data_IF_968501939086
#
_entry.id   IF_968501939086
#
_cell.length_a   1.000
_cell.length_b   1.000
_cell.length_c   1.000
_cell.angle_alpha   90.00
_cell.angle_beta   90.00
_cell.angle_gamma   90.00
#
_symmetry.space_group_name_H-M   'P 1'
#
loop_
_entity.id
_entity.type
_entity.pdbx_description
1 polymer ?
#
# COMPACT_ATOMS: atom_id res chain seq x y z
N UNK A 1 13.13 11.40 23.42
CA UNK A 1 11.57 11.52 23.38
C UNK A 1 11.55 12.98 23.57
N UNK A 2 10.36 13.12 21.72
CA UNK A 2 10.03 14.59 21.62
C UNK A 2 8.67 14.74 22.25
N UNK A 3 8.40 15.60 22.42
CA UNK A 3 6.77 16.37 23.06
C UNK A 3 6.39 17.44 22.54
N UNK A 4 5.34 17.25 21.21
CA UNK A 4 4.69 18.68 20.89
C UNK A 4 3.27 18.38 20.99
N UNK A 5 2.84 19.83 20.52
CA UNK A 5 1.05 19.69 20.63
C UNK A 5 0.42 20.38 19.60
N UNK A 6 -0.42 20.00 18.48
CA UNK A 6 -0.85 20.15 17.78
C UNK A 6 -2.56 20.67 17.36
N UNK A 7 -2.97 21.79 16.19
CA UNK A 7 -4.32 21.89 17.20
C UNK A 7 -5.10 21.18 15.68
N UNK A 8 -4.97 20.22 15.54
CA UNK A 8 -5.19 18.86 14.88
C UNK A 8 -4.36 17.90 13.77
N UNK A 9 -4.82 17.42 13.21
CA UNK A 9 -3.94 16.14 12.25
C UNK A 9 -2.97 16.87 11.20
N UNK A 10 -1.73 16.36 11.66
CA UNK A 10 -0.45 16.92 10.95
C UNK A 10 0.12 15.96 9.80
N UNK A 11 1.04 16.40 9.32
CA UNK A 11 1.72 15.42 8.57
C UNK A 11 3.41 15.10 9.22
N UNK A 12 3.29 13.68 9.07
CA UNK A 12 4.69 13.34 9.54
C UNK A 12 5.58 12.70 8.22
N UNK A 13 6.19 13.49 7.99
CA UNK A 13 7.50 13.16 7.25
C UNK A 13 8.52 12.58 7.80
N UNK A 14 9.12 11.35 7.67
CA UNK A 14 9.79 10.11 8.00
C UNK A 14 11.06 10.07 6.75
N UNK A 15 12.14 10.17 6.83
CA UNK A 15 13.46 9.86 6.43
C UNK A 15 14.52 9.27 7.29
N UNK A 16 14.86 7.74 6.83
CA UNK A 16 15.54 6.88 7.81
C UNK A 16 15.82 5.91 7.27
N UNK A 17 17.40 5.42 7.51
CA UNK A 17 18.20 4.69 6.18
C UNK A 17 17.65 3.05 6.87
N UNK A 18 17.04 2.60 7.82
CA UNK A 18 16.30 1.79 8.19
C UNK A 18 16.06 1.21 9.18
N UNK A 19 15.29 -0.05 9.67
CA UNK A 19 14.92 0.04 11.21
C UNK A 19 13.28 -0.34 11.16
N UNK A 20 12.39 0.49 11.80
CA UNK A 20 11.07 0.28 12.10
C UNK A 20 10.33 1.10 12.52
N UNK A 21 9.77 1.85 11.96
CA UNK A 21 8.90 3.01 12.01
C UNK A 21 7.02 2.50 12.81
N UNK A 22 7.06 2.91 13.69
CA UNK A 22 5.54 2.86 14.09
C UNK A 22 5.00 3.93 14.34
N UNK A 23 3.55 3.83 13.81
CA UNK A 23 2.85 4.92 14.18
C UNK A 23 2.05 4.77 14.78
N UNK A 24 1.26 5.55 15.47
CA UNK A 24 -0.18 5.14 16.23
C UNK A 24 -1.01 6.47 16.29
N UNK A 25 -2.14 6.84 15.17
CA UNK A 25 -2.93 7.83 15.16
C UNK A 25 -3.96 7.65 16.39
N UNK A 26 -4.24 8.48 17.09
CA UNK A 26 -5.47 8.61 18.10
C UNK A 26 -5.91 9.99 17.93
N UNK A 27 -7.01 9.53 18.94
CA UNK A 27 -7.32 11.36 19.58
C UNK A 27 -7.28 11.89 20.31
N UNK A 28 -6.88 13.09 20.08
CA UNK A 28 -6.21 14.19 21.43
C UNK A 28 -5.29 14.71 20.40
N UNK A 29 -4.76 15.92 20.72
CA UNK A 29 -3.80 16.93 20.59
C UNK A 29 -2.07 16.33 20.03
N UNK A 30 -1.94 15.48 20.83
CA UNK A 30 -0.50 15.48 21.51
C UNK A 30 0.24 14.65 19.77
N UNK A 31 1.70 15.36 20.00
CA UNK A 31 2.49 14.50 18.67
C UNK A 31 3.41 14.34 19.42
N UNK A 32 4.22 12.90 19.74
CA UNK A 32 5.12 12.62 20.25
C UNK A 32 6.11 11.80 19.00
N UNK A 33 7.19 12.01 19.43
CA UNK A 33 8.47 11.05 18.74
C UNK A 33 9.44 10.48 19.29
N UNK A 34 9.85 9.24 19.52
CA UNK A 34 11.10 8.52 20.23
C UNK A 34 11.56 8.11 18.95
N UNK A 35 12.87 8.32 19.40
CA UNK A 35 13.91 7.57 18.57
C UNK A 35 15.15 6.90 19.19
N UNK A 36 15.17 5.91 18.64
CA UNK A 36 15.98 4.61 19.70
C UNK A 36 16.81 4.07 18.37
N UNK A 37 18.42 3.61 18.78
CA UNK A 37 18.82 2.39 18.04
C UNK A 37 18.17 1.30 17.93
N UNK A 38 18.15 0.77 16.94
CA UNK A 38 17.54 -1.22 16.93
C UNK A 38 18.33 -2.02 17.72
N UNK A 39 19.10 -1.55 17.93
CA UNK A 39 20.42 -2.25 18.80
C UNK A 39 21.45 -1.70 19.64
N UNK A 40 21.43 -1.09 20.77
CA UNK A 40 22.01 -0.51 21.88
C UNK A 40 23.65 -0.91 21.81
N UNK A 41 23.73 -1.92 21.57
CA UNK A 41 25.10 -2.58 21.14
C UNK A 41 25.66 -2.50 19.52
N UNK A 42 25.38 -1.80 19.21
CA UNK A 42 25.71 -1.47 17.92
C UNK A 42 26.05 -0.38 17.33
N UNK A 43 27.26 -0.08 17.05
CA UNK A 43 27.88 1.67 17.21
C UNK A 43 27.29 2.35 15.96
N UNK A 44 26.58 1.26 14.67
CA UNK A 44 26.42 2.17 13.74
C UNK A 44 24.53 2.88 14.08
N UNK A 45 24.14 1.86 14.61
CA UNK A 45 22.69 2.20 15.25
C UNK A 45 22.41 3.08 15.91
N UNK A 46 23.39 3.10 17.09
CA UNK A 46 23.90 4.68 18.18
C UNK A 46 23.74 5.81 17.16
N UNK A 47 24.70 5.74 16.36
CA UNK A 47 25.64 6.67 15.32
C UNK A 47 24.17 7.17 15.04
N UNK A 48 23.34 6.31 14.21
CA UNK A 48 21.79 6.77 13.24
C UNK A 48 21.23 7.02 14.32
N UNK A 49 20.48 6.90 15.35
CA UNK A 49 20.05 7.48 16.43
C UNK A 49 20.33 8.91 16.60
N UNK A 50 21.59 8.73 16.99
CA UNK A 50 22.45 10.29 17.31
C UNK A 50 22.09 11.46 16.35
N UNK A 51 22.18 10.73 14.89
CA UNK A 51 22.45 11.60 14.04
C UNK A 51 20.83 12.13 13.22
N UNK A 52 19.83 11.80 13.99
CA UNK A 52 18.72 11.83 13.65
C UNK A 52 18.01 13.26 14.07
N UNK A 53 17.34 13.88 13.29
CA UNK A 53 16.56 15.50 14.11
C UNK A 53 14.84 15.35 14.45
N UNK A 54 14.54 15.97 15.41
CA UNK A 54 13.22 15.83 14.95
C UNK A 54 12.79 17.29 15.18
N UNK A 55 12.04 17.62 14.39
CA UNK A 55 11.66 18.88 14.56
C UNK A 55 10.08 19.06 13.69
N UNK A 56 9.02 20.38 14.57
CA UNK A 56 8.00 20.26 14.61
C UNK A 56 7.67 21.57 13.91
N UNK A 57 7.00 21.94 12.98
CA UNK A 57 6.72 23.31 12.41
C UNK A 57 5.64 23.48 11.22
N UNK A 58 5.05 24.60 11.85
CA UNK A 58 4.14 24.62 10.49
C UNK A 58 3.06 23.05 10.63
N UNK A 59 2.63 22.61 11.29
CA UNK A 59 1.43 21.36 11.35
C UNK A 59 2.48 19.75 10.79
N UNK A 60 4.09 20.43 10.75
CA UNK A 60 4.49 19.31 10.13
C UNK A 60 5.68 18.88 10.84
N UNK A 61 5.60 17.38 11.24
CA UNK A 61 6.16 16.77 12.22
C UNK A 61 7.67 16.20 10.90
N UNK A 62 8.87 16.54 11.05
CA UNK A 62 10.23 15.94 10.16
C UNK A 62 10.95 15.21 11.58
N UNK A 63 11.07 13.57 10.89
CA UNK A 63 12.17 12.64 11.13
C UNK A 63 13.24 12.60 10.47
N UNK A 64 14.55 13.04 10.52
CA UNK A 64 15.30 13.03 9.53
C UNK A 64 16.78 12.14 10.41
N UNK A 65 17.49 10.82 9.66
CA UNK A 65 18.57 10.76 9.82
C UNK A 65 19.61 11.24 8.67
N UNK A 66 20.16 12.26 9.76
CA UNK A 66 21.89 12.50 8.93
C UNK A 66 21.39 13.67 7.37
N UNK A 67 22.49 14.12 6.95
CA UNK A 67 22.18 14.87 5.86
C UNK A 67 22.14 14.05 4.54
N UNK A 68 22.08 15.02 3.61
CA UNK A 68 21.52 14.37 2.12
C UNK A 68 22.71 13.89 1.42
N UNK A 69 23.50 12.74 1.54
CA UNK A 69 24.67 12.86 0.91
C UNK A 69 25.27 12.12 2.12
N UNK A 70 25.37 12.31 3.10
CA UNK A 70 25.73 11.54 4.41
C UNK A 70 24.80 11.27 5.67
N UNK A 71 24.45 9.66 4.81
CA UNK A 71 23.72 8.97 5.77
C UNK A 71 24.51 8.05 7.10
N UNK A 72 24.19 8.14 7.94
CA UNK A 72 25.02 7.02 8.83
C UNK A 72 24.13 5.72 8.57
N UNK A 73 24.96 4.69 8.24
CA UNK A 73 24.56 3.23 8.31
C UNK A 73 24.23 2.52 9.42
N UNK A 74 23.01 2.46 9.85
CA UNK A 74 22.32 1.99 10.85
C UNK A 74 21.25 1.42 11.08
N UNK A 75 20.58 0.41 12.14
CA UNK A 75 18.62 0.44 12.12
C UNK A 75 18.60 1.33 12.97
N UNK A 76 17.33 1.72 12.89
CA UNK A 76 16.39 2.59 14.36
C UNK A 76 14.95 2.27 14.37
N UNK A 77 14.75 2.80 15.61
CA UNK A 77 13.24 2.59 15.52
C UNK A 77 13.07 4.08 16.03
N UNK A 78 11.70 4.33 15.28
CA UNK A 78 11.04 5.40 15.40
C UNK A 78 9.40 5.27 15.66
N UNK A 79 9.16 5.20 17.01
CA UNK A 79 7.25 5.47 17.49
C UNK A 79 7.26 7.13 17.62
N UNK A 80 6.23 6.90 17.04
CA UNK A 80 5.23 8.25 16.57
C UNK A 80 3.86 8.44 17.24
N UNK A 81 3.38 9.09 17.84
CA UNK A 81 2.10 9.13 18.20
C UNK A 81 1.73 10.21 17.50
N UNK A 82 0.51 10.14 16.79
CA UNK A 82 0.11 11.37 15.72
C UNK A 82 -1.46 11.71 16.21
N UNK A 83 -2.03 12.44 16.24
CA UNK A 83 -3.10 12.75 16.33
C UNK A 83 -4.26 12.05 14.84
N UNK A 84 -5.41 11.50 15.78
CA UNK A 84 -6.11 10.79 14.35
C UNK A 84 -6.19 11.49 13.22
N UNK A 85 -6.30 11.12 11.36
CA UNK A 85 -6.56 12.00 9.97
C UNK A 85 -5.33 12.66 9.86
N UNK A 86 -4.07 12.45 11.02
CA UNK A 86 -2.75 13.20 10.54
C UNK A 86 -2.15 11.54 8.95
N UNK A 87 -1.72 12.64 8.29
CA UNK A 87 -0.90 12.11 7.19
C UNK A 87 0.57 11.65 7.39
N UNK A 88 1.10 10.54 6.34
CA UNK A 88 2.13 10.05 6.74
C UNK A 88 2.69 9.35 5.33
N UNK A 89 4.61 10.27 5.59
CA UNK A 89 5.10 10.27 4.05
C UNK A 89 6.57 9.31 4.82
N UNK A 90 6.72 8.33 4.31
CA UNK A 90 8.11 7.40 4.19
C UNK A 90 8.96 7.38 3.36
N UNK A 91 10.31 7.73 3.76
CA UNK A 91 11.63 7.23 2.53
C UNK A 91 12.34 6.88 2.98
N UNK A 92 12.87 5.41 3.10
CA UNK A 92 13.97 4.62 3.99
C UNK A 92 14.46 3.84 3.05
N UNK A 93 15.80 3.65 3.17
CA UNK A 93 16.41 2.37 1.99
C UNK A 93 15.76 0.69 2.63
N UNK A 94 15.51 0.78 3.84
CA UNK A 94 15.26 -0.82 4.39
C UNK A 94 14.69 -0.58 5.80
N UNK A 95 13.36 -0.13 5.88
CA UNK A 95 12.64 -0.65 7.54
C UNK A 95 11.28 -0.82 7.08
N UNK A 96 11.02 -1.46 8.06
CA UNK A 96 9.45 -2.04 8.55
C UNK A 96 8.87 -1.03 8.97
N UNK A 97 7.67 -0.50 8.47
CA UNK A 97 6.57 0.49 8.58
C UNK A 97 5.26 0.31 9.54
N UNK A 98 4.71 0.06 10.13
CA UNK A 98 3.43 -0.49 10.97
C UNK A 98 3.08 1.00 11.39
N UNK A 99 1.40 1.15 10.79
CA UNK A 99 0.64 2.08 10.96
C UNK A 99 -0.76 2.07 11.37
N UNK A 100 -1.13 1.84 12.68
CA UNK A 100 -1.93 1.78 13.51
C UNK A 100 -2.98 2.78 13.54
N UNK A 101 -4.28 2.85 13.77
CA UNK A 101 -5.31 4.06 13.68
C UNK A 101 -5.83 4.59 12.52
N UNK A 102 -6.70 6.13 12.55
CA UNK A 102 -6.69 6.44 11.09
C UNK A 102 -5.48 7.55 10.61
N UNK A 103 -5.32 7.43 9.28
CA UNK A 103 -4.34 8.54 8.87
C UNK A 103 -5.16 8.87 7.77
N UNK A 104 -4.76 9.90 7.05
CA UNK A 104 -5.49 10.73 6.31
C UNK A 104 -5.06 10.17 4.96
N UNK A 105 -3.84 10.00 4.62
CA UNK A 105 -3.04 9.49 3.61
C UNK A 105 -1.37 8.60 3.66
N UNK A 106 -1.52 8.10 3.01
CA UNK A 106 -0.02 7.43 3.39
C UNK A 106 0.77 6.98 1.56
N UNK A 107 2.08 7.42 2.26
CA UNK A 107 3.25 7.51 1.48
C UNK A 107 4.03 7.20 1.99
N UNK A 108 4.62 5.79 1.09
CA UNK A 108 5.94 4.53 1.54
C UNK A 108 6.79 4.36 -0.07
N UNK A 109 7.69 4.95 0.68
CA UNK A 109 9.08 4.74 -0.51
C UNK A 109 9.83 3.89 -0.12
N UNK A 110 10.30 3.13 0.08
CA UNK A 110 11.18 2.10 0.48
C UNK A 110 11.85 1.10 -0.31
N UNK A 111 13.26 1.11 -0.09
CA UNK A 111 13.77 -0.12 -0.82
C UNK A 111 13.76 -1.36 -0.40
N UNK A 112 13.32 -1.80 0.78
CA UNK A 112 12.99 -3.30 1.27
C UNK A 112 12.12 -3.11 2.61
N UNK A 113 12.06 -3.99 3.46
CA UNK A 113 10.54 -4.11 4.73
C UNK A 113 9.41 -4.50 4.07
N UNK A 114 8.54 -4.86 5.46
CA UNK A 114 7.06 -4.48 4.96
C UNK A 114 6.42 -3.17 5.44
N UNK A 115 5.46 -3.18 5.01
CA UNK A 115 4.52 -2.23 5.15
C UNK A 115 3.08 -2.88 6.15
N UNK A 116 2.86 -2.10 7.06
CA UNK A 116 0.94 -2.37 7.24
C UNK A 116 0.71 -1.38 7.80
N UNK A 117 -0.54 -1.05 7.38
CA UNK A 117 -1.57 0.30 7.67
C UNK A 117 -2.85 -0.94 8.01
N UNK A 118 -3.55 -0.24 8.92
CA UNK A 118 -5.06 -0.38 9.46
C UNK A 118 -5.87 0.01 8.58
N UNK A 119 -6.10 1.49 8.78
CA UNK A 119 -6.98 2.37 7.80
C UNK A 119 -6.35 3.81 7.39
N UNK A 120 -6.59 4.16 5.91
CA UNK A 120 -6.65 4.94 5.40
C UNK A 120 -7.48 5.63 5.04
N UNK A 121 -7.81 6.71 5.45
CA UNK A 121 -9.10 7.76 4.87
C UNK A 121 -9.54 7.89 3.46
N UNK A 122 -8.06 8.40 3.13
CA UNK A 122 -8.07 8.83 1.28
C UNK A 122 -7.08 7.94 0.74
N UNK A 123 -5.99 8.54 0.02
CA UNK A 123 -5.40 7.55 -1.08
C UNK A 123 -4.05 7.41 0.07
N UNK A 124 -3.41 6.17 -1.37
CA UNK A 124 -2.12 5.45 -0.85
C UNK A 124 -1.27 4.95 -1.83
N UNK A 125 -0.40 5.81 -1.02
CA UNK A 125 1.06 5.28 -2.82
C UNK A 125 1.91 4.90 -1.77
N UNK A 126 2.15 4.04 -3.02
CA UNK A 126 3.57 2.77 -2.33
C UNK A 126 4.27 2.18 -3.73
N UNK A 127 5.31 2.80 -3.20
CA UNK A 127 6.73 2.54 -4.13
C UNK A 127 7.75 1.30 -3.26
N UNK A 128 8.03 0.26 -3.39
CA UNK A 128 8.49 -0.46 -2.25
C UNK A 128 9.69 -1.69 -3.93
N UNK A 129 10.73 -1.40 -3.56
CA UNK A 129 11.46 -2.46 -4.25
C UNK A 129 11.63 -3.43 -3.91
N UNK A 130 11.28 -4.27 -2.68
CA UNK A 130 11.47 -5.31 -1.93
C UNK A 130 10.69 -5.51 -0.90
N UNK A 131 9.60 -6.18 -0.63
CA UNK A 131 9.01 -6.55 0.70
C UNK A 131 7.44 -6.52 0.67
N UNK A 132 7.12 -6.85 1.82
CA UNK A 132 5.58 -7.39 1.95
C UNK A 132 4.34 -6.26 2.32
N UNK A 133 3.37 -5.80 1.39
CA UNK A 133 2.71 -4.64 1.74
C UNK A 133 1.31 -5.36 2.51
N UNK A 134 0.98 -4.73 3.53
CA UNK A 134 -0.45 -5.24 4.18
C UNK A 134 -1.59 -4.31 4.62
N UNK A 135 -2.85 -3.60 3.55
CA UNK A 135 -3.39 -3.13 4.00
C UNK A 135 -4.71 -3.31 4.06
N UNK A 136 -5.40 -2.91 5.48
CA UNK A 136 -7.22 -3.32 5.42
C UNK A 136 -7.04 -2.16 4.54
N UNK A 137 -8.25 -1.23 5.16
CA UNK A 137 -9.19 -0.19 4.38
C UNK A 137 -8.00 1.02 3.85
N UNK A 138 -8.38 1.11 2.64
CA UNK A 138 -8.18 2.50 1.99
C UNK A 138 -9.54 3.10 1.39
N UNK A 139 -9.67 4.50 1.84
CA UNK A 139 -11.02 4.82 1.37
C UNK A 139 -10.75 6.16 -0.17
N UNK A 140 -9.54 6.55 -0.52
CA UNK A 140 -9.57 7.05 -1.63
C UNK A 140 -9.00 5.86 -2.84
N UNK A 141 -7.70 6.67 -3.40
CA UNK A 141 -7.06 5.59 -4.57
C UNK A 141 -5.53 5.04 -4.14
N UNK A 142 -5.65 3.87 -4.76
CA UNK A 142 -4.35 3.08 -4.37
C UNK A 142 -3.79 3.28 -5.43
N UNK A 143 -2.58 3.41 -5.16
CA UNK A 143 -1.38 3.38 -6.55
C UNK A 143 -0.06 2.79 -5.81
N UNK A 144 0.33 1.32 -6.60
CA UNK A 144 1.25 0.87 -6.15
C UNK A 144 2.23 0.62 -7.51
N UNK A 145 4.01 0.71 -7.02
CA UNK A 145 4.82 0.07 -7.87
C UNK A 145 5.49 -0.67 -6.86
N UNK A 146 5.62 -2.07 -7.29
CA UNK A 146 6.67 -3.05 -6.59
C UNK A 146 7.55 -3.39 -7.73
N UNK A 147 8.51 -4.26 -7.24
CA UNK A 147 9.61 -5.20 -8.26
C UNK A 147 9.44 -6.41 -7.42
N UNK A 148 9.63 -6.60 -6.20
CA UNK A 148 9.63 -8.01 -5.71
C UNK A 148 8.62 -7.84 -4.15
N UNK A 149 7.42 -8.35 -4.11
CA UNK A 149 6.98 -8.89 -2.27
C UNK A 149 5.47 -8.78 -2.89
N UNK A 150 4.78 -9.18 -2.13
CA UNK A 150 3.31 -9.57 -2.38
C UNK A 150 2.52 -7.95 -1.29
N UNK A 151 1.54 -7.86 -2.35
CA UNK A 151 0.66 -6.70 -2.10
C UNK A 151 -1.01 -7.42 -1.83
N UNK A 152 -1.15 -7.50 -0.72
CA UNK A 152 -2.39 -7.71 -0.02
C UNK A 152 -3.64 -6.36 0.52
N UNK A 153 -4.32 -6.14 -0.09
CA UNK A 153 -5.79 -5.06 0.83
C UNK A 153 -6.76 -5.65 0.95
N UNK A 154 -7.68 -5.23 1.94
CA UNK A 154 -8.47 -5.84 1.96
C UNK A 154 -9.94 -5.34 1.60
N UNK A 155 -9.97 -3.62 1.61
CA UNK A 155 -10.74 -2.60 1.11
C UNK A 155 -9.78 -1.63 0.14
N UNK A 156 -10.92 -0.78 -0.64
CA UNK A 156 -10.31 -0.01 -1.54
C UNK A 156 -11.97 0.86 -1.98
N UNK A 157 -11.76 2.07 -1.68
CA UNK A 157 -13.16 2.60 -2.17
C UNK A 157 -13.03 3.43 -3.51
N UNK A 158 -11.19 3.91 -3.54
CA UNK A 158 -11.09 4.51 -5.10
C UNK A 158 -10.18 3.55 -5.80
N UNK A 159 -10.20 4.04 -7.00
CA UNK A 159 -9.49 3.54 -7.81
C UNK A 159 -8.29 2.95 -7.61
N UNK A 160 -7.81 1.32 -8.41
CA UNK A 160 -6.44 0.98 -7.62
C UNK A 160 -6.01 1.06 -9.04
N UNK A 161 -4.37 1.58 -8.87
CA UNK A 161 -3.71 1.35 -9.97
C UNK A 161 -2.06 0.74 -9.53
N UNK A 162 -1.56 0.29 -10.42
CA UNK A 162 0.04 -0.23 -10.08
C UNK A 162 0.74 -0.98 -10.71
N UNK A 163 1.81 -1.91 -10.51
CA UNK A 163 2.55 -2.84 -11.01
C UNK A 163 3.17 -3.40 -10.37
N UNK A 164 3.67 -4.79 -10.78
CA UNK A 164 4.80 -5.54 -9.70
C UNK A 164 5.59 -6.51 -10.84
N UNK A 165 6.36 -6.58 -10.49
CA UNK A 165 7.17 -7.54 -11.47
C UNK A 165 7.50 -8.96 -10.90
N UNK A 166 7.09 -9.34 -9.58
CA UNK A 166 7.16 -10.37 -8.96
C UNK A 166 6.07 -10.53 -7.87
N UNK A 167 5.62 -11.28 -7.46
CA UNK A 167 4.85 -11.20 -6.14
C UNK A 167 3.44 -11.21 -6.62
N UNK A 168 2.42 -11.82 -5.31
CA UNK A 168 0.73 -11.48 -5.64
C UNK A 168 0.63 -10.50 -5.16
N UNK A 169 -0.65 -10.13 -5.65
CA UNK A 169 -1.36 -9.25 -5.93
C UNK A 169 -2.89 -10.04 -4.97
N UNK A 170 -3.38 -9.54 -4.03
CA UNK A 170 -4.50 -9.82 -3.20
C UNK A 170 -5.42 -8.52 -2.92
N UNK A 171 -6.46 -8.02 -4.04
CA UNK A 171 -7.78 -7.04 -3.34
C UNK A 171 -8.43 -7.72 -3.15
N UNK A 172 -8.96 -7.57 -1.49
CA UNK A 172 -10.23 -8.38 -1.37
C UNK A 172 -11.58 -7.24 -1.92
N UNK A 173 -11.93 -5.93 -1.68
CA UNK A 173 -13.26 -5.56 -2.77
C UNK A 173 -12.42 -4.24 -2.83
N UNK A 174 -13.07 -3.86 -3.80
CA UNK A 174 -12.92 -2.57 -4.63
C UNK A 174 -13.93 -2.16 -5.31
N UNK A 175 -14.46 -0.98 -4.94
CA UNK A 175 -15.43 -0.10 -5.28
C UNK A 175 -15.68 0.98 -6.68
N UNK A 176 -14.67 0.77 -6.51
CA UNK A 176 -13.95 1.53 -8.23
C UNK A 176 -13.33 0.57 -9.09
N UNK A 177 -13.04 1.03 -10.50
CA UNK A 177 -12.07 0.49 -11.47
C UNK A 177 -11.01 -0.18 -10.84
N UNK A 178 -10.56 -1.14 -11.26
CA UNK A 178 -8.89 -1.35 -11.31
C UNK A 178 -8.00 -1.35 -12.70
N UNK A 179 -6.60 -1.28 -12.55
CA UNK A 179 -5.47 -0.89 -13.69
C UNK A 179 -4.10 -1.75 -13.00
N UNK A 180 -4.33 -3.16 -13.02
CA UNK A 180 -2.59 -3.39 -12.51
C UNK A 180 -2.19 -4.28 -13.95
N UNK A 181 -0.90 -4.25 -13.29
CA UNK A 181 -0.16 -5.03 -13.99
C UNK A 181 0.98 -5.55 -13.36
N UNK A 182 1.04 -7.39 -14.25
CA UNK A 182 2.49 -7.98 -13.59
C UNK A 182 3.40 -8.59 -13.85
N UNK A 183 4.19 -9.03 -13.75
CA UNK A 183 5.64 -9.93 -15.04
C UNK A 183 5.46 -11.51 -13.96
N UNK A 184 5.32 -11.68 -13.07
CA UNK A 184 5.29 -12.52 -12.86
C UNK A 184 4.43 -12.71 -11.51
N UNK A 185 3.39 -13.70 -11.18
CA UNK A 185 2.20 -13.27 -10.02
C UNK A 185 1.28 -13.51 -10.05
N UNK A 186 0.41 -13.95 -9.09
CA UNK A 186 -0.45 -14.18 -9.04
C UNK A 186 -1.41 -12.99 -9.21
N UNK A 187 -2.88 -12.39 -9.87
CA UNK A 187 -3.71 -11.28 -9.35
C UNK A 187 -4.99 -12.11 -8.59
N UNK A 188 -5.27 -11.94 -7.80
CA UNK A 188 -6.19 -12.25 -7.04
C UNK A 188 -6.95 -10.85 -6.60
N UNK A 189 -8.60 -10.76 -7.06
CA UNK A 189 -9.71 -9.82 -6.75
C UNK A 189 -10.90 -10.44 -6.56
N UNK A 190 -10.92 -10.47 -5.01
CA UNK A 190 -12.20 -10.97 -4.08
C UNK A 190 -13.48 -10.09 -5.08
N UNK A 191 -14.20 -9.34 -5.16
CA UNK A 191 -15.16 -8.16 -5.24
C UNK A 191 -14.45 -6.78 -6.09
N UNK A 192 -15.28 -6.75 -7.52
CA UNK A 192 -15.66 -5.39 -7.98
C UNK A 192 -16.57 -4.63 -7.90
N UNK A 193 -16.74 -3.78 -7.03
CA UNK A 193 -18.09 -3.16 -6.89
C UNK A 193 -18.25 -2.17 -8.19
N UNK A 194 -17.51 -1.92 -9.28
CA UNK A 194 -17.69 -1.20 -10.20
C UNK A 194 -16.33 -0.55 -10.74
N UNK A 195 -16.35 0.15 -11.85
CA UNK A 195 -15.68 0.63 -12.41
C UNK A 195 -15.07 -0.50 -14.03
N UNK A 196 -14.12 0.35 -14.41
CA UNK A 196 -13.34 -0.97 -15.57
C UNK A 196 -12.46 -1.80 -15.00
N UNK A 197 -12.02 -2.72 -15.63
CA UNK A 197 -11.35 -3.61 -15.18
C UNK A 197 -10.31 -4.40 -15.75
N UNK A 198 -8.81 -3.75 -15.69
CA UNK A 198 -7.76 -3.95 -16.59
C UNK A 198 -6.59 -4.46 -16.22
N UNK A 199 -6.41 -5.83 -16.21
CA UNK A 199 -5.28 -6.38 -15.96
C UNK A 199 -4.57 -7.11 -16.67
N UNK A 200 -2.66 -6.99 -17.24
CA UNK A 200 -2.27 -7.72 -17.86
C UNK A 200 -1.10 -8.56 -16.92
N UNK A 201 -0.67 -9.41 -17.08
CA UNK A 201 0.26 -10.29 -16.28
C UNK A 201 1.24 -11.33 -18.02
N UNK A 202 2.03 -11.23 -17.63
CA UNK A 202 2.99 -12.25 -18.69
C UNK A 202 3.06 -13.57 -18.00
N UNK A 203 3.17 -13.78 -16.47
CA UNK A 203 2.88 -15.01 -15.82
C UNK A 203 2.20 -15.00 -14.74
N UNK A 204 1.34 -15.97 -14.49
CA UNK A 204 0.50 -16.16 -13.52
C UNK A 204 -1.35 -15.97 -13.37
N UNK A 205 -2.11 -16.51 -13.04
CA UNK A 205 -3.09 -16.62 -12.61
C UNK A 205 -4.34 -15.28 -12.35
N UNK A 206 -4.83 -15.07 -13.03
CA UNK A 206 -5.96 -13.97 -13.32
C UNK A 206 -7.55 -14.64 -12.17
N UNK A 207 -7.54 -14.13 -10.91
CA UNK A 207 -9.05 -14.42 -10.83
C UNK A 207 -9.59 -12.99 -10.36
N UNK A 208 -11.08 -12.95 -10.99
CA UNK A 208 -11.90 -11.66 -10.45
C UNK A 208 -12.71 -11.65 -10.25
N UNK A 209 -13.51 -11.62 -9.01
CA UNK A 209 -14.82 -11.37 -8.47
C UNK A 209 -15.65 -10.26 -8.87
N UNK A 210 -16.97 -10.59 -9.19
CA UNK A 210 -17.62 -9.07 -9.63
C UNK A 210 -18.95 -9.31 -8.76
N UNK A 211 -19.62 -8.28 -8.32
CA UNK A 211 -20.53 -8.27 -7.89
C UNK A 211 -21.73 -8.35 -8.35
N UNK A 212 -22.68 -9.31 -7.87
CA UNK A 212 -23.82 -9.41 -8.48
C UNK A 212 -24.53 -8.55 -9.14
N UNK A 213 -24.72 -7.56 -8.71
CA UNK A 213 -25.78 -6.28 -9.12
C UNK A 213 -25.23 -5.73 -10.84
N UNK A 214 -24.01 -5.78 -11.14
CA UNK A 214 -23.34 -5.78 -12.23
C UNK A 214 -23.42 -6.65 -13.26
N UNK A 215 -23.90 -6.70 -14.41
CA UNK A 215 -23.11 -7.17 -15.56
C UNK A 215 -21.95 -6.81 -16.16
N UNK A 216 -21.45 -8.02 -16.64
CA UNK A 216 -20.13 -8.16 -17.16
C UNK A 216 -20.33 -8.01 -18.39
N UNK A 217 -18.77 -7.19 -19.34
CA UNK A 217 -18.74 -8.01 -20.61
C UNK A 217 -17.06 -8.04 -20.90
N UNK A 218 -16.72 -9.61 -20.76
CA UNK A 218 -15.56 -9.65 -20.60
C UNK A 218 -14.47 -9.85 -21.69
N UNK A 219 -13.77 -9.50 -21.70
CA UNK A 219 -12.58 -9.32 -22.74
C UNK A 219 -11.54 -9.89 -22.39
N UNK A 220 -11.30 -11.69 -22.69
CA UNK A 220 -10.27 -12.23 -21.79
C UNK A 220 -9.23 -12.71 -23.17
N UNK A 221 -8.08 -12.53 -22.50
CA UNK A 221 -7.03 -13.27 -23.74
C UNK A 221 -6.18 -13.92 -22.95
N UNK A 222 -5.90 -15.46 -23.41
CA UNK A 222 -4.17 -15.86 -22.90
C UNK A 222 -3.80 -16.57 -24.18
N UNK A 223 -2.64 -16.57 -24.21
CA UNK A 223 -1.71 -17.49 -25.59
C UNK A 223 -1.87 -18.98 -24.67
N UNK A 224 -1.72 -19.03 -23.41
CA UNK A 224 -1.40 -20.37 -23.03
C UNK A 224 -2.46 -20.37 -21.68
N UNK A 225 -3.38 -20.93 -21.12
CA UNK A 225 -3.85 -21.38 -20.25
C UNK A 225 -5.54 -21.36 -20.95
N UNK A 226 -6.40 -22.08 -19.48
CA UNK A 226 -7.80 -21.65 -19.75
C UNK A 226 -8.22 -20.75 -19.18
N UNK A 227 -10.24 -19.80 -20.06
CA UNK A 227 -10.67 -19.52 -19.51
C UNK A 227 -11.65 -20.12 -18.62
N UNK A 228 -11.84 -19.82 -17.40
CA UNK A 228 -12.86 -19.94 -16.50
C UNK A 228 -13.89 -19.36 -15.38
N UNK A 229 -15.17 -20.03 -15.13
CA UNK A 229 -15.89 -19.30 -14.73
C UNK A 229 -17.16 -18.82 -15.14
N UNK A 230 -17.99 -19.13 -14.16
CA UNK A 230 -19.48 -18.41 -14.75
C UNK A 230 -19.79 -17.15 -15.83
N UNK A 231 -19.18 -15.94 -15.40
CA UNK A 231 -18.82 -14.92 -16.26
C UNK A 231 -17.96 -15.15 -17.63
N UNK A 232 -17.09 -15.77 -17.78
CA UNK A 232 -16.28 -16.20 -18.92
C UNK A 232 -17.09 -15.35 -20.34
N UNK A 233 -18.29 -16.12 -20.65
CA UNK A 233 -19.22 -16.01 -21.50
C UNK A 233 -19.62 -14.54 -21.15
N UNK A 234 -20.00 -13.75 -20.25
CA UNK A 234 -20.63 -12.53 -20.05
C UNK A 234 -21.98 -12.99 -19.36
N UNK A 235 -22.64 -11.77 -18.61
CA UNK A 235 -23.67 -11.39 -17.93
C UNK A 235 -24.79 -10.55 -18.23
N UNK A 236 -25.74 -10.41 -17.88
CA UNK A 236 -26.56 -9.19 -18.06
C UNK A 236 -26.59 -8.70 -16.84
N UNK A 237 -26.91 -7.22 -17.24
CA UNK A 237 -26.77 -6.17 -15.56
C UNK A 237 -27.97 -6.84 -15.21
N UNK A 238 -28.47 -6.65 -13.86
CA UNK A 238 -29.47 -6.35 -13.25
C UNK A 238 -30.00 -4.98 -12.44
N UNK A 239 -29.20 -4.53 -12.61
CA UNK A 239 -29.88 -2.87 -12.70
C UNK A 239 -28.82 -1.76 -12.14
N UNK A 240 -27.36 -2.27 -11.90
CA UNK A 240 -26.29 -1.20 -11.62
C UNK A 240 -25.09 -0.69 -12.85
N UNK A 241 -25.67 -1.30 -13.99
CA UNK A 241 -24.73 -1.09 -15.11
C UNK A 241 -23.60 -2.26 -15.59
N UNK A 242 -23.12 -2.36 -16.42
CA UNK A 242 -22.17 -3.31 -17.18
C UNK A 242 -20.33 -2.54 -16.65
N UNK A 243 -20.11 -3.67 -16.03
CA UNK A 243 -18.59 -3.47 -15.66
C UNK A 243 -17.87 -4.15 -17.28
N UNK A 244 -16.88 -3.31 -17.83
CA UNK A 244 -15.88 -4.06 -18.65
C UNK A 244 -15.02 -4.65 -17.86
N UNK A 245 -14.79 -5.87 -17.93
CA UNK A 245 -13.26 -7.03 -17.39
C UNK A 245 -12.75 -7.31 -18.86
N UNK A 246 -11.13 -6.38 -19.20
CA UNK A 246 -10.55 -6.74 -19.90
C UNK A 246 -9.35 -7.31 -19.21
N UNK A 247 -8.78 -8.26 -18.91
CA UNK A 247 -7.86 -9.49 -18.62
C UNK A 247 -7.06 -9.90 -20.00
N UNK A 248 -5.86 -9.59 -19.96
CA UNK A 248 -4.52 -10.27 -20.61
C UNK A 248 -3.46 -10.86 -19.86
N UNK A 249 -2.82 -12.51 -20.08
CA UNK A 249 -2.74 -13.09 -19.93
C UNK A 249 -1.38 -13.88 -21.36
N UNK A 250 0.32 -13.68 -21.00
CA UNK A 250 0.54 -14.94 -22.24
C UNK A 250 0.75 -15.89 -21.40
N UNK A 251 0.88 -16.34 -20.25
CA UNK A 251 0.76 -17.80 -19.66
C UNK A 251 0.15 -17.93 -18.33
N UNK A 252 -1.08 -18.21 -17.96
CA UNK A 252 -1.86 -18.57 -16.91
C UNK A 252 -3.07 -18.69 -17.43
N UNK A 253 -4.48 -19.49 -16.10
CA UNK A 253 -5.74 -19.38 -16.39
C UNK A 253 -6.36 -17.61 -16.20
N UNK A 254 -7.19 -17.63 -16.92
CA UNK A 254 -8.27 -16.80 -16.22
C UNK A 254 -9.30 -16.94 -15.50
N UNK A 255 -9.84 -16.43 -14.59
CA UNK A 255 -11.14 -16.94 -13.86
C UNK A 255 -12.19 -15.59 -13.51
N UNK A 256 -13.16 -15.55 -14.37
CA UNK A 256 -13.90 -14.75 -13.76
C UNK A 256 -15.34 -15.18 -13.21
N UNK A 257 -16.09 -14.93 -11.87
CA UNK A 257 -16.85 -15.39 -11.47
C UNK A 257 -17.69 -14.29 -10.32
N UNK A 258 -18.79 -14.85 -10.05
CA UNK A 258 -19.34 -13.95 -9.24
C UNK A 258 -19.55 -14.27 -8.03
N UNK A 259 -18.95 -12.88 -7.10
CA UNK A 259 -18.61 -12.28 -5.39
C UNK A 259 -19.82 -12.79 -4.70
#
# INVERSE_FOLDING_TARGET
MYEFQANGPVTASVQIPGGTCVVKATAGPAVTAEVTPAASWRSGDRKAAEATTVDFDGGVLTVRTGERGDRPKGRIRVDLLLPTGSALEIASDSADVEAHGQLAWLTVDTGSGQTKAEYVAGDVRLDVNSGDSELGTVGGALAFAARSGDLRVDHVGGPVSGKSTSGDMRLGTTESGLRVGTNSGDVRVGTVGGGAVHVTSSSGDVSVGVDRAFGVRPVLRTNSGDRRGELADGAPSTGAGDIVVEITTTSGDITLRRA
#
